data_IF_108811537729
#
_entry.id   IF_108811537729
#
_cell.length_a   1.000
_cell.length_b   1.000
_cell.length_c   1.000
_cell.angle_alpha   90.00
_cell.angle_beta   90.00
_cell.angle_gamma   90.00
#
_symmetry.space_group_name_H-M   'P 1'
#
loop_
_entity.id
_entity.type
_entity.pdbx_description
1 polymer ?
#
# COMPACT_ATOMS: atom_id res chain seq x y z
N UNK A 1 -8.10 3.06 -7.96
CA UNK A 1 -6.51 2.88 -7.48
C UNK A 1 -5.48 4.28 -7.11
N UNK A 2 -4.74 3.84 -5.74
CA UNK A 2 -3.44 5.38 -5.51
C UNK A 2 -2.35 4.58 -6.06
N UNK A 3 -1.84 5.38 -6.19
CA UNK A 3 -0.39 5.58 -6.80
C UNK A 3 0.37 5.34 -5.01
N UNK A 4 1.28 4.79 -5.02
CA UNK A 4 2.32 4.50 -3.45
C UNK A 4 2.12 5.79 -2.81
N UNK A 5 2.52 6.88 -3.05
CA UNK A 5 2.08 8.23 -2.56
C UNK A 5 1.22 8.61 -1.73
N UNK A 6 0.40 8.10 -2.58
CA UNK A 6 -1.05 8.79 -2.70
C UNK A 6 -1.62 7.53 -0.83
N UNK A 7 -1.54 6.32 -1.35
CA UNK A 7 -1.69 5.44 -0.47
C UNK A 7 -1.24 5.40 0.92
N UNK A 8 0.25 5.97 1.01
CA UNK A 8 0.74 6.71 2.09
C UNK A 8 0.41 7.31 2.69
N UNK A 9 -0.27 8.50 2.48
CA UNK A 9 -1.02 9.65 2.49
C UNK A 9 -2.43 8.93 3.46
N UNK A 10 -3.22 8.13 2.52
CA UNK A 10 -4.36 7.79 3.37
C UNK A 10 -4.48 7.18 4.56
N UNK A 11 -2.86 6.02 4.66
CA UNK A 11 -2.69 5.30 5.64
C UNK A 11 -1.71 6.35 6.79
N UNK A 12 -1.45 7.38 6.32
CA UNK A 12 -0.90 8.03 7.69
C UNK A 12 0.31 7.58 8.02
N UNK A 13 1.43 7.10 6.97
CA UNK A 13 2.69 6.76 6.26
C UNK A 13 4.00 7.07 5.72
N UNK A 14 4.87 6.83 6.16
CA UNK A 14 5.89 7.40 5.07
C UNK A 14 5.89 6.66 3.81
N UNK A 15 6.14 6.99 2.31
CA UNK A 15 6.53 6.00 1.39
C UNK A 15 7.46 5.04 1.63
N UNK A 16 8.46 5.25 2.39
CA UNK A 16 9.53 4.17 2.89
C UNK A 16 8.62 2.87 3.25
N UNK A 17 7.95 3.67 4.23
CA UNK A 17 7.36 2.44 5.12
C UNK A 17 6.61 1.70 4.16
N UNK A 18 5.83 1.96 3.04
CA UNK A 18 5.25 1.28 2.31
C UNK A 18 5.91 0.55 1.51
N UNK A 19 7.01 1.26 0.84
CA UNK A 19 8.26 0.22 0.18
C UNK A 19 8.44 -1.34 1.13
N UNK A 20 8.48 -1.20 1.94
CA UNK A 20 9.12 -1.91 3.37
C UNK A 20 7.98 -2.73 3.65
N UNK A 21 6.46 -2.76 3.38
CA UNK A 21 6.09 -3.35 3.83
C UNK A 21 5.36 -4.42 2.27
N UNK A 22 5.19 -3.62 1.40
CA UNK A 22 5.61 -4.21 0.12
C UNK A 22 6.64 -5.36 -0.19
N UNK A 23 7.77 -5.02 0.26
CA UNK A 23 8.56 -5.90 -0.33
C UNK A 23 8.44 -7.07 0.51
N UNK A 24 7.71 -7.04 2.24
CA UNK A 24 7.70 -8.03 2.95
C UNK A 24 6.24 -8.80 2.84
N UNK A 25 6.01 -8.31 1.26
CA UNK A 25 4.35 -8.89 0.49
C UNK A 25 2.91 -8.60 1.89
N UNK A 26 3.19 -7.79 2.73
CA UNK A 26 2.37 -7.20 3.81
C UNK A 26 1.42 -6.50 3.06
N UNK A 27 1.91 -5.85 1.84
CA UNK A 27 0.52 -4.85 1.50
C UNK A 27 0.72 -5.76 -0.18
N UNK A 28 -0.61 -5.92 -0.54
CA UNK A 28 -0.90 -5.99 -1.80
C UNK A 28 -0.47 -4.80 -3.07
N UNK A 29 0.35 -5.21 -4.45
CA UNK A 29 -0.27 -4.04 -4.96
C UNK A 29 -0.49 -5.02 -6.70
N UNK A 30 -0.29 -3.52 -7.79
CA UNK A 30 -1.12 -4.01 -8.82
C UNK A 30 -0.27 -2.82 -9.60
N UNK A 31 0.50 -4.39 -10.49
CA UNK A 31 1.86 -3.75 -11.91
C UNK A 31 0.78 -2.90 -12.97
N UNK A 32 1.27 -2.34 -13.07
CA UNK A 32 0.44 -1.66 -14.45
C UNK A 32 1.69 -1.52 -15.64
N UNK A 33 2.66 -1.79 -16.29
CA UNK A 33 3.46 -1.81 -16.61
C UNK A 33 5.01 -1.20 -16.17
N UNK A 34 5.41 -1.77 -14.95
CA UNK A 34 6.20 -1.24 -14.18
C UNK A 34 5.93 -0.27 -13.23
N UNK A 35 4.13 0.43 -12.92
CA UNK A 35 3.67 1.31 -12.41
C UNK A 35 3.26 0.44 -11.30
N UNK A 36 3.55 0.74 -10.21
CA UNK A 36 2.53 0.31 -9.26
C UNK A 36 1.59 1.18 -8.57
N UNK A 37 0.54 0.35 -8.43
CA UNK A 37 -0.89 0.71 -8.22
C UNK A 37 -1.60 0.12 -6.72
N UNK A 38 -1.99 0.76 -5.86
CA UNK A 38 -3.11 -0.22 -4.64
C UNK A 38 -4.14 0.34 -4.57
N UNK A 39 -4.99 -1.21 -4.72
CA UNK A 39 -6.58 -1.35 -4.95
C UNK A 39 -7.30 -0.36 -3.66
N UNK A 40 -8.25 0.07 -3.98
CA UNK A 40 -9.04 1.07 -2.58
C UNK A 40 -9.66 -0.32 -2.08
N UNK A 41 -9.90 -1.35 -2.06
CA UNK A 41 -10.63 -2.25 -1.34
C UNK A 41 -8.80 -2.87 -0.50
N UNK A 42 -8.22 -2.62 -0.86
CA UNK A 42 -6.65 -2.79 -0.20
C UNK A 42 -6.58 -1.82 1.19
N UNK A 43 -6.38 -0.98 0.68
CA UNK A 43 -6.32 0.44 1.58
C UNK A 43 -7.45 -0.16 2.77
N UNK A 44 -8.14 -0.05 2.23
CA UNK A 44 -9.66 -0.41 3.32
C UNK A 44 -9.40 -1.64 4.01
N UNK A 45 -8.60 -2.28 3.50
CA UNK A 45 -8.59 -3.82 4.14
C UNK A 45 -7.66 -3.56 5.09
N UNK A 46 -6.26 -2.95 4.89
CA UNK A 46 -5.22 -2.35 5.92
C UNK A 46 -5.83 -1.07 7.01
N UNK A 47 -6.75 -0.41 6.66
CA UNK A 47 -7.82 0.36 7.52
C UNK A 47 -8.15 -0.67 8.64
N UNK A 48 -8.76 -1.38 7.98
CA UNK A 48 -9.82 -2.18 9.04
C UNK A 48 -9.11 -3.25 9.85
N UNK A 49 -7.91 -4.10 9.22
CA UNK A 49 -7.25 -5.14 10.05
C UNK A 49 -6.22 -4.85 10.69
N UNK A 50 -5.51 -3.38 9.88
CA UNK A 50 -4.22 -3.31 10.18
C UNK A 50 -3.04 -4.36 9.53
N UNK A 51 -1.47 -4.24 10.16
CA UNK A 51 -0.62 -4.77 9.05
C UNK A 51 0.23 -5.42 10.56
N UNK A 52 0.36 -6.40 10.75
CA UNK A 52 1.07 -7.21 11.74
C UNK A 52 2.63 -7.64 11.03
N UNK A 53 3.22 -6.93 12.12
CA UNK A 53 5.06 -7.01 11.97
C UNK A 53 5.72 -8.40 12.25
#
# INVERSE_FOLDING_TARGET
MLKIKDAAKELSVSVSWMDKMISAEKIKVIWFGGVRRIDDEEIDRIKREGIKI
#
